data_IF_517896071417
#
_entry.id   IF_517896071417
#
_cell.length_a   1.000
_cell.length_b   1.000
_cell.length_c   1.000
_cell.angle_alpha   90.00
_cell.angle_beta   90.00
_cell.angle_gamma   90.00
#
_symmetry.space_group_name_H-M   'P 1'
#
loop_
_entity.id
_entity.type
_entity.pdbx_description
1 polymer ?
#
# COMPACT_ATOMS: atom_id res chain seq x y z
N UNK A 1 8.57 14.66 -2.98
CA UNK A 1 7.31 14.12 -3.15
C UNK A 1 5.95 14.63 -2.12
N UNK A 2 4.85 14.51 -2.37
CA UNK A 2 3.82 14.70 -1.40
C UNK A 2 3.19 13.10 -1.99
N UNK A 3 3.30 12.13 -0.74
CA UNK A 3 2.80 10.90 -0.17
C UNK A 3 1.46 11.05 0.52
N UNK A 4 0.39 11.16 0.02
CA UNK A 4 -0.96 11.22 0.39
C UNK A 4 -1.77 9.76 1.02
N UNK A 5 -1.94 9.74 2.22
CA UNK A 5 -2.84 8.46 2.29
C UNK A 5 -4.10 8.80 2.78
N UNK A 6 -4.54 7.80 1.63
CA UNK A 6 -5.94 8.17 1.95
C UNK A 6 -7.13 7.08 2.49
N UNK A 7 -7.44 7.25 3.48
CA UNK A 7 -8.24 6.76 4.81
C UNK A 7 -9.25 6.16 3.98
N UNK A 8 -10.23 4.89 3.96
CA UNK A 8 -11.02 4.57 3.19
C UNK A 8 -11.84 3.68 3.30
N UNK A 9 -12.93 3.76 4.57
CA UNK A 9 -13.70 3.04 5.27
C UNK A 9 -13.58 3.23 6.78
N UNK A 10 -13.20 2.34 7.48
CA UNK A 10 -13.00 2.75 8.92
C UNK A 10 -12.06 2.19 9.15
N UNK A 11 -11.29 3.01 9.33
CA UNK A 11 -9.78 3.57 9.60
C UNK A 11 -9.26 4.13 11.19
N UNK A 12 -8.57 3.37 11.90
CA UNK A 12 -7.92 4.19 13.09
C UNK A 12 -7.33 5.29 12.88
N UNK A 13 -7.85 6.07 13.20
CA UNK A 13 -6.72 7.29 13.14
C UNK A 13 -5.34 7.25 13.81
N UNK A 14 -5.23 6.71 14.98
CA UNK A 14 -3.70 7.12 15.26
C UNK A 14 -2.63 5.91 14.69
N UNK A 15 -3.50 4.59 14.06
CA UNK A 15 -2.61 3.78 13.16
C UNK A 15 -1.89 4.83 12.49
N UNK A 16 -2.87 5.20 11.77
CA UNK A 16 -2.79 5.73 10.39
C UNK A 16 -1.46 7.11 10.81
N UNK A 17 -1.39 7.72 11.37
CA UNK A 17 -0.89 8.67 12.32
C UNK A 17 0.67 8.26 12.16
N UNK A 18 0.88 6.94 12.75
CA UNK A 18 1.91 6.13 13.38
C UNK A 18 2.45 5.54 11.91
N UNK A 19 1.72 4.58 11.04
CA UNK A 19 1.93 4.40 9.12
C UNK A 19 2.11 5.76 8.75
N UNK A 20 2.15 6.90 8.84
CA UNK A 20 2.50 8.19 7.84
C UNK A 20 3.58 9.05 8.68
N UNK A 21 4.23 8.65 10.20
CA UNK A 21 5.26 8.60 10.61
C UNK A 21 6.79 8.12 10.23
N UNK A 22 6.27 6.90 10.18
CA UNK A 22 7.67 5.10 9.24
C UNK A 22 7.72 6.18 7.95
N UNK A 23 6.64 6.73 7.57
CA UNK A 23 6.51 7.01 5.98
C UNK A 23 7.88 8.26 5.84
N UNK A 24 7.78 8.80 6.65
CA UNK A 24 8.73 10.25 6.56
C UNK A 24 10.09 10.45 5.62
N UNK A 25 10.53 9.29 5.26
CA UNK A 25 11.68 9.59 4.84
C UNK A 25 11.92 9.47 3.49
N UNK A 26 10.19 9.05 2.65
CA UNK A 26 10.01 9.01 1.19
C UNK A 26 9.33 10.17 0.88
N UNK A 27 9.57 11.34 2.06
CA UNK A 27 8.84 12.24 1.46
C UNK A 27 7.75 13.46 2.49
N UNK A 28 6.88 14.67 2.08
CA UNK A 28 5.77 15.32 3.06
C UNK A 28 5.22 13.88 3.24
N UNK A 29 4.55 13.26 4.00
CA UNK A 29 3.21 12.50 4.52
C UNK A 29 1.93 13.59 4.53
N UNK A 30 0.94 13.44 4.14
CA UNK A 30 -0.58 13.91 4.61
C UNK A 30 -1.51 12.88 4.64
N UNK A 31 -2.07 12.88 5.57
CA UNK A 31 -3.07 11.96 5.92
C UNK A 31 -4.66 12.95 5.67
N UNK A 32 -5.20 12.38 4.49
CA UNK A 32 -6.69 13.39 4.10
C UNK A 32 -7.73 12.24 4.61
N UNK A 33 -8.56 13.41 4.43
CA UNK A 33 -9.92 13.21 5.31
C UNK A 33 -10.62 12.20 4.29
N UNK A 34 -11.36 10.94 5.44
CA UNK A 34 -11.90 9.57 5.16
C UNK A 34 -12.92 9.89 4.11
N UNK A 35 -12.43 8.94 3.36
CA UNK A 35 -14.09 8.91 2.00
C UNK A 35 -14.12 7.16 2.33
N UNK A 36 -15.50 7.22 1.71
CA UNK A 36 -16.53 5.83 2.14
C UNK A 36 -15.97 4.54 1.22
N UNK A 37 -16.08 3.63 1.36
CA UNK A 37 -16.01 2.56 0.66
C UNK A 37 -16.61 2.84 -0.73
N UNK A 38 -15.72 2.39 -1.79
CA UNK A 38 -16.35 1.96 -3.26
C UNK A 38 -18.02 1.27 -3.11
N UNK A 39 -18.65 1.26 -3.73
CA UNK A 39 -20.13 1.09 -3.90
C UNK A 39 -20.66 -0.63 -3.61
N UNK A 40 -19.43 -0.93 -4.46
CA UNK A 40 -19.38 -3.01 -4.06
C UNK A 40 -18.47 -3.28 -3.73
N UNK A 41 -19.06 -5.02 -3.05
CA UNK A 41 -17.68 -5.54 -2.85
C UNK A 41 -17.79 -6.70 -3.78
N UNK A 42 -16.98 -7.60 -4.23
CA UNK A 42 -16.75 -8.56 -4.99
C UNK A 42 -17.56 -9.82 -4.70
N UNK A 43 -18.32 -9.93 -5.61
CA UNK A 43 -19.22 -10.93 -5.96
C UNK A 43 -20.40 -10.71 -5.12
N UNK A 44 -22.07 -11.43 -5.43
CA UNK A 44 -22.86 -11.53 -4.73
C UNK A 44 -23.11 -12.60 -3.37
N UNK A 45 -22.28 -11.95 -2.24
CA UNK A 45 -22.19 -12.75 -0.56
C UNK A 45 -20.78 -11.84 -0.75
N UNK A 46 -19.74 -11.78 -1.32
CA UNK A 46 -18.57 -11.66 -0.95
C UNK A 46 -18.18 -10.26 -0.09
N UNK A 47 -17.14 -10.65 1.43
CA UNK A 47 -17.08 -8.89 1.61
C UNK A 47 -16.07 -8.67 1.28
N UNK A 48 -15.29 -9.09 0.35
CA UNK A 48 -14.13 -8.51 -0.68
C UNK A 48 -14.42 -7.59 -1.70
N UNK A 49 -13.25 -6.62 -1.85
CA UNK A 49 -13.33 -5.46 -2.21
C UNK A 49 -12.19 -5.87 -3.65
N UNK A 50 -12.71 -5.45 -4.91
CA UNK A 50 -11.91 -5.51 -6.35
C UNK A 50 -10.76 -4.44 -6.01
N UNK A 51 -9.63 -4.60 -5.87
CA UNK A 51 -8.47 -3.78 -5.39
C UNK A 51 -8.47 -2.17 -6.43
N UNK A 52 -8.58 -2.86 -7.78
CA UNK A 52 -8.31 -1.81 -8.44
C UNK A 52 -10.07 -0.70 -8.21
N UNK A 53 -11.20 -0.82 -7.95
CA UNK A 53 -12.45 -0.10 -7.62
C UNK A 53 -11.52 1.08 -6.74
N UNK A 54 -10.38 0.97 -6.20
CA UNK A 54 -9.81 2.19 -5.32
C UNK A 54 -9.40 3.32 -6.20
N UNK A 55 -8.80 2.96 -6.92
CA UNK A 55 -8.42 4.12 -7.98
C UNK A 55 -9.26 5.29 -8.54
N UNK A 56 -10.68 4.92 -8.42
CA UNK A 56 -11.10 6.31 -8.37
C UNK A 56 -11.12 6.93 -6.87
N UNK A 57 -10.95 6.69 -6.29
CA UNK A 57 -11.20 7.14 -5.03
C UNK A 57 -9.68 7.69 -4.98
N UNK A 58 -8.90 6.83 -5.30
CA UNK A 58 -7.17 7.76 -5.17
C UNK A 58 -7.09 8.89 -6.37
N UNK A 59 -7.81 8.64 -7.75
CA UNK A 59 -7.80 9.79 -8.31
C UNK A 59 -8.17 11.56 -7.94
N UNK A 60 -9.34 11.15 -7.04
CA UNK A 60 -9.94 12.12 -6.44
C UNK A 60 -9.10 13.05 -5.16
N UNK A 61 -7.97 12.26 -4.43
CA UNK A 61 -7.71 12.83 -3.77
C UNK A 61 -5.47 13.49 -4.26
N UNK A 62 -5.20 14.50 -4.23
CA UNK A 62 -4.04 15.41 -4.24
C UNK A 62 -2.94 14.73 -3.43
N UNK A 63 -1.77 14.94 -4.34
CA UNK A 63 -0.30 13.97 -3.86
C UNK A 63 -0.04 13.87 -5.11
N UNK A 64 1.75 13.49 -5.22
CA UNK A 64 2.14 12.93 -5.82
C UNK A 64 1.68 11.09 -6.01
N UNK A 65 2.01 11.07 -4.82
CA UNK A 65 1.73 9.44 -4.62
C UNK A 65 0.20 9.38 -3.97
N UNK A 66 -0.94 8.76 -4.13
CA UNK A 66 -1.79 8.61 -3.16
C UNK A 66 -1.94 7.32 -2.97
N UNK A 67 -1.94 6.96 -1.54
CA UNK A 67 -2.66 5.58 -0.94
C UNK A 67 -3.53 5.00 -0.06
N UNK A 68 -4.67 4.26 -0.71
CA UNK A 68 -5.84 4.20 -0.03
C UNK A 68 -5.49 2.92 1.00
N UNK A 69 -6.08 3.57 2.01
CA UNK A 69 -5.36 2.29 3.28
C UNK A 69 -7.37 2.55 3.80
N UNK A 70 -7.53 0.89 3.80
CA UNK A 70 -9.03 0.48 3.97
C UNK A 70 -8.69 -0.73 5.04
N UNK A 71 -9.52 -1.09 5.74
CA UNK A 71 -10.25 -2.13 6.54
C UNK A 71 -10.60 -3.28 6.20
N UNK A 72 -11.40 -3.32 4.79
CA UNK A 72 -12.06 -4.53 4.49
C UNK A 72 -10.63 -5.29 3.67
N UNK A 73 -11.48 -6.61 3.52
CA UNK A 73 -10.22 -7.77 2.51
C UNK A 73 -10.22 -7.27 1.00
N UNK A 74 -9.30 -7.12 0.15
CA UNK A 74 -9.04 -7.24 -0.64
C UNK A 74 -8.68 -8.36 -2.06
N UNK A 75 -9.42 -8.06 -3.33
CA UNK A 75 -8.74 -9.65 -4.33
C UNK A 75 -8.30 -8.81 -5.01
N UNK A 76 -7.56 -9.70 -5.86
CA UNK A 76 -7.01 -9.13 -7.69
C UNK A 76 -7.31 -10.37 -8.22
N UNK A 77 -8.84 -10.26 -8.91
CA UNK A 77 -9.34 -11.30 -10.01
C UNK A 77 -8.40 -11.09 -11.41
N UNK A 78 -7.57 -10.04 -11.73
CA UNK A 78 -7.25 -10.32 -12.84
C UNK A 78 -6.12 -10.53 -12.77
N UNK A 79 -5.72 -10.57 -11.46
CA UNK A 79 -4.12 -11.78 -11.09
C UNK A 79 -4.35 -12.88 -10.67
N UNK A 80 -5.65 -13.24 -10.79
CA UNK A 80 -6.32 -14.77 -10.13
C UNK A 80 -6.39 -14.42 -8.44
N UNK A 81 -5.67 -13.51 -8.17
CA UNK A 81 -5.25 -13.51 -6.57
C UNK A 81 -6.61 -13.22 -5.61
N UNK A 82 -7.13 -14.36 -4.68
CA UNK A 82 -8.29 -14.13 -4.10
C UNK A 82 -8.27 -13.10 -3.07
N UNK A 83 -7.11 -12.87 -2.61
CA UNK A 83 -6.85 -12.20 -0.74
C UNK A 83 -5.26 -11.38 -1.56
N UNK A 84 -5.24 -10.26 -1.78
CA UNK A 84 -3.82 -9.51 -1.72
C UNK A 84 -4.50 -8.56 -0.37
N UNK A 85 -2.87 -7.94 0.10
CA UNK A 85 -2.42 -7.16 1.10
C UNK A 85 -2.38 -5.97 0.82
N UNK A 86 -2.05 -5.03 -0.88
CA UNK A 86 -1.98 -4.16 -1.34
C UNK A 86 -2.12 -4.12 -2.97
N UNK A 87 -2.69 -3.35 -3.59
CA UNK A 87 -2.32 -3.33 -5.43
C UNK A 87 -1.76 -2.06 -5.79
N UNK A 88 -1.10 -2.10 -6.40
CA UNK A 88 -0.90 -1.10 -7.18
C UNK A 88 -0.61 -0.21 -8.68
N UNK A 89 -0.88 1.00 -9.24
CA UNK A 89 -0.63 1.14 -10.84
C UNK A 89 0.80 1.43 -10.78
N UNK A 90 1.23 0.60 -11.54
CA UNK A 90 3.00 -0.05 -11.40
C UNK A 90 3.13 1.23 -12.35
N UNK A 91 4.28 1.99 -11.87
CA UNK A 91 5.03 3.68 -12.59
C UNK A 91 3.49 4.73 -12.42
N UNK A 92 2.19 4.25 -12.06
CA UNK A 92 1.05 5.22 -12.13
C UNK A 92 0.98 6.10 -10.51
N UNK A 93 0.34 6.75 -9.69
CA UNK A 93 0.11 7.43 -9.05
C UNK A 93 -0.75 6.84 -7.72
N UNK A 94 -1.25 5.61 -8.28
CA UNK A 94 -2.08 4.75 -6.79
C UNK A 94 -1.84 4.02 -6.39
N UNK A 95 -1.98 3.37 -5.38
CA UNK A 95 -2.11 2.11 -5.05
C UNK A 95 -3.10 2.04 -3.46
N UNK A 96 -3.46 0.72 -3.26
CA UNK A 96 -4.27 0.44 -2.06
C UNK A 96 -3.68 -0.62 -1.29
N UNK A 97 -3.82 -0.25 0.52
CA UNK A 97 -3.60 -1.29 1.18
C UNK A 97 -4.49 -1.98 2.33
N UNK A 98 -4.91 -2.88 2.33
CA UNK A 98 -5.64 -3.54 3.20
C UNK A 98 -4.83 -4.11 4.76
N UNK A 99 -5.79 -3.42 5.65
CA UNK A 99 -5.48 -3.91 7.28
C UNK A 99 -6.15 -4.88 7.35
N UNK A 100 -6.58 -5.24 7.45
CA UNK A 100 -7.54 -6.39 7.40
C UNK A 100 -7.27 -7.75 7.87
N UNK A 101 -6.06 -7.86 7.75
CA UNK A 101 -5.00 -9.09 7.72
C UNK A 101 -4.12 -9.44 8.97
N UNK A 102 -3.37 -7.70 9.45
CA UNK A 102 -2.55 -7.59 9.92
C UNK A 102 -2.49 -7.48 11.36
N UNK A 103 -4.08 -7.60 12.28
CA UNK A 103 -4.37 -7.28 13.30
C UNK A 103 -3.94 -8.84 13.94
N UNK A 104 -4.64 -8.85 15.03
CA UNK A 104 -4.47 -10.15 16.33
C UNK A 104 -3.20 -10.17 17.33
N UNK A 105 -2.01 -9.69 16.57
CA UNK A 105 -0.79 -9.66 17.08
C UNK A 105 -0.39 -8.24 18.26
N UNK A 106 -1.36 -7.69 18.47
CA UNK A 106 -0.92 -5.92 18.66
C UNK A 106 -1.17 -5.15 17.51
N UNK A 107 -1.20 -3.78 18.16
CA UNK A 107 -1.18 -2.78 17.43
C UNK A 107 0.33 -2.38 16.65
N UNK A 108 1.80 -2.47 17.30
CA UNK A 108 2.67 -2.37 16.58
C UNK A 108 3.18 -3.59 15.59
N UNK A 109 2.25 -4.81 15.96
CA UNK A 109 2.95 -5.62 14.84
C UNK A 109 2.09 -5.21 13.70
N UNK A 110 0.58 -5.01 13.75
CA UNK A 110 -0.29 -4.50 12.44
C UNK A 110 0.11 -3.38 12.16
N UNK A 111 1.17 -2.26 12.30
CA UNK A 111 1.68 -1.14 11.82
C UNK A 111 2.74 -1.24 11.04
N UNK A 112 3.81 -2.40 11.73
CA UNK A 112 5.12 -3.22 11.13
C UNK A 112 4.87 -3.57 9.68
N UNK A 113 3.47 -4.46 9.56
CA UNK A 113 3.03 -4.71 8.21
C UNK A 113 2.62 -4.09 7.80
N UNK A 114 1.55 -3.25 7.93
CA UNK A 114 1.33 -2.00 7.10
C UNK A 114 2.27 -1.18 6.63
N UNK A 115 3.13 -1.04 7.06
CA UNK A 115 4.05 -0.11 6.48
C UNK A 115 5.31 -0.76 5.50
N UNK A 116 5.49 -2.21 5.94
CA UNK A 116 6.01 -2.79 4.64
C UNK A 116 5.15 -3.00 3.72
N UNK A 117 3.57 -3.26 3.66
CA UNK A 117 3.03 -3.46 2.31
C UNK A 117 2.92 -1.90 1.76
N UNK A 118 2.68 -0.93 2.70
CA UNK A 118 2.69 0.70 1.79
C UNK A 118 4.04 0.87 1.77
N UNK A 119 4.77 0.72 1.63
CA UNK A 119 6.27 0.73 1.36
C UNK A 119 6.50 -0.31 -0.12
N UNK A 120 6.06 -1.58 -0.05
CA UNK A 120 5.49 -2.39 -1.02
C UNK A 120 4.99 -1.63 -2.21
N UNK A 121 3.93 -1.22 -2.24
CA UNK A 121 2.97 -0.90 -3.07
C UNK A 121 3.45 0.67 -3.95
N UNK A 122 4.08 1.48 -2.48
CA UNK A 122 4.54 2.84 -3.16
C UNK A 122 5.82 2.34 -3.98
N UNK A 123 6.81 1.47 -4.15
CA UNK A 123 7.55 1.29 -4.96
C UNK A 123 7.06 0.49 -6.22
N UNK A 124 5.61 0.11 -5.99
CA UNK A 124 5.04 -0.01 -7.43
C UNK A 124 4.86 1.41 -8.49
N UNK A 125 4.43 1.94 -7.46
CA UNK A 125 3.99 3.57 -8.37
C UNK A 125 5.04 4.19 -8.61
N UNK A 126 6.12 3.80 -8.12
CA UNK A 126 7.84 4.58 -8.40
C UNK A 126 8.55 3.06 -9.75
N UNK A 127 7.22 2.37 -10.23
CA UNK A 127 7.79 1.85 -11.32
C UNK A 127 8.63 0.06 -10.95
N UNK A 128 8.90 0.22 -9.88
CA UNK A 128 9.70 -1.40 -9.22
C UNK A 128 8.82 -2.44 -9.28
N UNK A 129 9.35 -3.68 -9.96
CA UNK A 129 8.45 -5.00 -9.72
C UNK A 129 8.98 -5.78 -8.34
N UNK A 130 8.34 -6.86 -8.55
CA UNK A 130 8.84 -7.83 -7.02
C UNK A 130 10.48 -8.22 -7.65
N UNK A 131 10.54 -8.71 -6.42
CA UNK A 131 12.16 -8.69 -6.30
C UNK A 131 12.46 -9.64 -5.82
N UNK A 132 12.44 -10.85 -6.35
CA UNK A 132 12.18 -12.31 -5.23
C UNK A 132 13.09 -12.84 -5.14
N UNK A 133 14.61 -12.38 -6.04
CA UNK A 133 15.72 -12.98 -5.37
C UNK A 133 16.53 -12.35 -4.21
N UNK A 134 15.47 -11.00 -3.69
CA UNK A 134 16.00 -10.86 -2.09
C UNK A 134 14.92 -10.97 -1.07
N UNK A 135 14.89 -11.78 -0.31
CA UNK A 135 13.79 -11.90 0.67
C UNK A 135 13.61 -11.11 1.96
N UNK A 136 14.85 -10.31 1.89
CA UNK A 136 15.07 -9.18 2.57
C UNK A 136 14.28 -7.61 2.02
N UNK A 137 14.60 -7.63 0.84
CA UNK A 137 13.64 -6.32 0.16
C UNK A 137 12.06 -6.39 0.59
N UNK A 138 12.16 -5.05 0.64
CA UNK A 138 10.38 -4.98 0.73
C UNK A 138 9.48 -5.20 -0.28
N UNK A 139 10.70 -5.00 -1.76
CA UNK A 139 9.66 -5.55 -2.82
C UNK A 139 9.88 -6.88 -3.29
N UNK A 140 10.03 -7.98 -2.15
CA UNK A 140 9.66 -9.39 -2.27
C UNK A 140 8.41 -9.77 -2.35
N UNK A 141 8.30 -10.47 -3.00
CA UNK A 141 6.40 -11.15 -3.02
C UNK A 141 6.01 -11.60 -2.10
N UNK A 142 4.77 -10.98 -1.38
CA UNK A 142 3.96 -11.95 -0.22
C UNK A 142 3.15 -12.37 -0.70
N UNK A 143 2.96 -13.79 -0.62
CA UNK A 143 1.58 -14.97 -0.96
C UNK A 143 0.69 -14.86 0.40
N UNK A 144 1.53 -14.53 1.48
CA UNK A 144 1.22 -15.05 2.79
C UNK A 144 1.47 -14.13 3.70
N UNK A 145 0.60 -13.74 5.01
CA UNK A 145 1.41 -12.92 5.88
C UNK A 145 2.12 -13.20 6.79
N UNK A 146 2.82 -14.19 6.70
CA UNK A 146 4.44 -14.86 7.32
C UNK A 146 5.73 -14.10 5.82
N UNK A 147 5.27 -14.38 5.10
CA UNK A 147 6.23 -13.76 4.01
C UNK A 147 6.43 -12.13 4.32
N UNK A 148 5.62 -11.13 4.67
CA UNK A 148 5.36 -9.48 5.02
C UNK A 148 6.29 -10.31 6.60
N UNK A 149 5.90 -10.75 7.50
CA UNK A 149 6.67 -10.58 8.79
C UNK A 149 8.03 -11.16 8.35
N UNK A 150 8.64 -12.03 7.72
CA UNK A 150 10.19 -12.09 7.05
C UNK A 150 10.79 -10.48 6.54
N UNK A 151 10.17 -10.35 5.52
CA UNK A 151 10.52 -9.38 4.31
C UNK A 151 10.96 -7.85 5.62
N UNK A 152 12.15 -7.29 4.90
CA UNK A 152 12.76 -5.96 5.82
C UNK A 152 11.20 -4.87 5.21
N UNK A 153 11.69 -3.85 5.91
CA UNK A 153 11.01 -2.60 5.41
C UNK A 153 11.27 -2.00 4.54
N UNK A 154 12.85 -1.83 4.18
CA UNK A 154 13.68 -1.13 3.14
C UNK A 154 13.64 -1.49 1.89
N UNK A 155 13.37 -0.58 0.55
CA UNK A 155 14.11 -1.24 -0.62
C UNK A 155 15.86 -1.57 -0.45
N UNK A 156 15.98 -2.74 -0.95
CA UNK A 156 17.35 -3.25 -1.14
C UNK A 156 18.05 -1.86 -2.30
N UNK A 157 19.57 -1.92 -2.51
CA UNK A 157 19.96 -0.97 -2.67
C UNK A 157 19.57 -0.69 -4.90
N UNK A 158 19.35 -2.15 -5.62
CA UNK A 158 19.16 -1.83 -6.66
C UNK A 158 17.69 -1.43 -7.18
N UNK A 159 16.54 -1.82 -5.88
CA UNK A 159 15.14 -1.40 -6.03
C UNK A 159 15.46 0.24 -5.41
N UNK A 160 16.21 0.71 -4.50
CA UNK A 160 16.26 2.31 -3.81
C UNK A 160 16.82 2.65 -4.81
N UNK A 161 18.18 2.48 -5.66
CA UNK A 161 18.66 3.01 -7.28
C UNK A 161 17.38 3.59 -8.08
N UNK A 162 16.36 2.13 -8.31
CA UNK A 162 15.64 2.45 -9.71
C UNK A 162 14.51 3.69 -8.69
N UNK A 163 14.13 3.32 -7.86
CA UNK A 163 13.27 4.01 -7.40
C UNK A 163 13.66 5.70 -6.88
N UNK A 164 14.49 6.22 -6.94
CA UNK A 164 15.33 7.49 -7.09
C UNK A 164 15.06 7.95 -8.43
N UNK A 165 15.89 7.07 -9.70
CA UNK A 165 15.38 7.97 -10.82
C UNK A 165 13.92 8.74 -11.08
N UNK A 166 12.68 7.98 -10.77
CA UNK A 166 11.61 8.08 -10.55
C UNK A 166 11.66 9.45 -9.76
N UNK A 167 11.76 9.39 -8.45
CA UNK A 167 11.65 10.20 -7.34
C UNK A 167 12.27 11.87 -7.77
N UNK A 168 13.30 11.64 -8.48
CA UNK A 168 14.42 12.80 -9.23
C UNK A 168 13.79 13.36 -10.14
N UNK A 169 12.27 12.58 -10.88
CA UNK A 169 11.77 13.18 -11.89
C UNK A 169 10.58 13.83 -11.54
N UNK A 170 10.03 13.61 -10.09
CA UNK A 170 8.64 14.44 -9.10
C UNK A 170 9.22 15.14 -9.19
N UNK A 171 10.53 15.89 -8.25
CA UNK A 171 11.49 17.07 -8.31
C UNK A 171 11.05 18.28 -9.30
N UNK A 172 11.44 17.74 -10.44
CA UNK A 172 11.06 18.90 -11.30
C UNK A 172 10.20 19.14 -12.24
#
# INVERSE_FOLDING_TARGET
>A
MILTLQPVGRTDASVLERIGSELAPFGEVRIASPKPLPSRPFGHGSRRYRAATFARVCRSSDGDRVIAITDVELSDPELGLRLVFGHADIQGRWAVVSLSQFGGEGEDKLVERAVKTVVHELGHTLGLVHHDANPQCVMFFSEKLADTDRKGRDFCQPCADSANLTLSRLRT
#
